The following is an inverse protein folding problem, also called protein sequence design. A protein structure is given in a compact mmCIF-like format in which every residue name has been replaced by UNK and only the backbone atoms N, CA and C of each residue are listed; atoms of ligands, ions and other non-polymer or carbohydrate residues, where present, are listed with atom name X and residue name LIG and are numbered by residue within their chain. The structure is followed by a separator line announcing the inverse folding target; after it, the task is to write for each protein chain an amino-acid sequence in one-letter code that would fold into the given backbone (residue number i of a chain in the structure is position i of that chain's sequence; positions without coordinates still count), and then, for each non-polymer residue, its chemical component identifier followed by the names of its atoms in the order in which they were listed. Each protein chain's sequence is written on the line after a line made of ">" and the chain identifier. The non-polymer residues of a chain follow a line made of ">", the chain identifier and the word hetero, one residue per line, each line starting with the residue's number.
data_IF_036356049752
#
_entry.id   IF_036356049752
#
_cell.length_a   1.000
_cell.length_b   1.000
_cell.length_c   1.000
_cell.angle_alpha   90.00
_cell.angle_beta   90.00
_cell.angle_gamma   90.00
#
_symmetry.space_group_name_H-M   'P 1'
#
loop_
_entity.id
_entity.type
_entity.pdbx_description
1 polymer ?
#
# COMPACT_ATOMS: atom_id res chain seq x y z
N UNK A 1 12.87 -19.33 -11.12
CA UNK A 1 13.99 -19.05 -10.71
C UNK A 1 14.95 -17.89 -11.76
N UNK A 2 14.89 -18.79 -13.24
CA UNK A 2 16.10 -18.05 -13.72
C UNK A 2 15.54 -16.59 -13.92
N UNK A 3 14.31 -16.49 -14.15
CA UNK A 3 14.20 -14.56 -14.15
C UNK A 3 15.09 -13.91 -13.07
N UNK A 4 14.68 -13.99 -11.93
CA UNK A 4 15.40 -13.96 -10.35
C UNK A 4 17.00 -13.94 -10.35
N UNK A 5 17.06 -14.89 -10.88
CA UNK A 5 18.97 -14.92 -11.41
C UNK A 5 19.70 -14.31 -12.47
N UNK A 6 18.94 -14.29 -13.42
CA UNK A 6 18.78 -13.34 -14.51
C UNK A 6 19.01 -11.95 -13.66
N UNK A 7 18.14 -11.19 -13.11
CA UNK A 7 18.16 -9.95 -12.35
C UNK A 7 19.09 -9.69 -11.20
N UNK A 8 19.64 -10.89 -10.67
CA UNK A 8 20.92 -10.57 -9.80
C UNK A 8 21.90 -10.95 -10.57
N UNK A 9 22.24 -11.53 -11.41
CA UNK A 9 23.39 -11.44 -12.54
C UNK A 9 23.52 -10.34 -12.84
N UNK A 10 22.40 -9.33 -13.44
CA UNK A 10 22.39 -8.23 -14.24
C UNK A 10 22.96 -7.19 -13.26
N UNK A 11 22.14 -6.96 -11.71
CA UNK A 11 22.51 -6.31 -10.84
C UNK A 11 23.82 -5.97 -10.40
N UNK A 12 24.40 -7.31 -10.32
CA UNK A 12 25.61 -7.35 -9.66
C UNK A 12 27.00 -7.35 -10.83
N UNK A 13 26.86 -7.72 -11.97
CA UNK A 13 27.75 -7.33 -12.82
C UNK A 13 27.74 -6.07 -13.57
N UNK A 14 27.16 -5.16 -13.35
CA UNK A 14 27.22 -3.79 -13.70
C UNK A 14 25.96 -2.80 -12.91
N UNK A 15 26.30 -2.82 -11.34
CA UNK A 15 25.27 -1.82 -10.51
C UNK A 15 25.19 -0.52 -11.31
N UNK A 16 26.03 0.23 -11.80
CA UNK A 16 25.44 1.83 -11.84
C UNK A 16 25.23 1.66 -12.73
N UNK A 17 24.69 0.86 -14.15
CA UNK A 17 23.69 0.71 -15.13
C UNK A 17 22.68 -0.09 -15.00
N UNK A 18 22.73 -0.87 -13.71
CA UNK A 18 21.32 -1.23 -13.54
C UNK A 18 20.20 -0.46 -12.86
N UNK A 19 21.02 0.46 -11.90
CA UNK A 19 20.59 1.48 -11.29
C UNK A 19 19.53 2.37 -12.05
N UNK A 20 20.14 2.78 -12.77
CA UNK A 20 20.55 3.45 -14.26
C UNK A 20 18.92 3.41 -15.06
N UNK A 21 19.05 1.92 -15.37
CA UNK A 21 18.11 1.25 -15.70
C UNK A 21 16.53 1.48 -15.42
N UNK A 22 16.77 0.98 -13.46
CA UNK A 22 16.22 0.62 -12.84
C UNK A 22 15.08 2.20 -12.56
N UNK A 23 15.88 3.19 -12.37
CA UNK A 23 15.70 4.62 -12.25
C UNK A 23 14.60 4.74 -13.33
N UNK A 24 15.34 4.90 -14.46
CA UNK A 24 14.10 5.14 -15.57
C UNK A 24 12.67 4.35 -15.56
N UNK A 25 13.02 3.15 -15.63
CA UNK A 25 11.75 2.22 -15.54
C UNK A 25 10.78 3.31 -14.31
N UNK A 26 11.42 2.79 -13.32
CA UNK A 26 10.62 3.67 -12.09
C UNK A 26 10.12 5.06 -12.62
N UNK A 27 10.72 5.71 -12.92
CA UNK A 27 10.41 6.95 -13.12
C UNK A 27 9.31 6.90 -14.67
N UNK A 28 8.82 6.06 -15.34
CA UNK A 28 8.41 5.71 -16.46
C UNK A 28 7.37 5.49 -16.19
N UNK A 29 7.14 4.24 -14.89
CA UNK A 29 5.90 4.23 -14.53
C UNK A 29 5.16 4.85 -13.64
N UNK A 30 5.87 5.83 -13.23
CA UNK A 30 5.43 6.70 -11.83
C UNK A 30 4.80 8.17 -12.30
N UNK A 31 5.16 8.40 -13.84
CA UNK A 31 5.35 9.20 -15.23
C UNK A 31 3.71 9.47 -15.01
N UNK A 32 3.89 8.21 -16.80
CA UNK A 32 3.15 7.25 -17.34
C UNK A 32 2.05 6.70 -17.13
N UNK A 33 1.91 5.45 -15.99
CA UNK A 33 1.17 4.74 -15.09
C UNK A 33 0.76 5.43 -13.84
N UNK A 34 0.80 6.36 -13.87
CA UNK A 34 0.52 6.83 -11.83
C UNK A 34 -0.87 7.18 -11.65
N UNK A 35 -1.83 7.56 -12.72
CA UNK A 35 -3.27 7.38 -12.92
C UNK A 35 -3.79 5.71 -13.46
N UNK A 36 -3.05 5.48 -13.76
CA UNK A 36 -3.63 3.52 -13.50
C UNK A 36 -3.59 3.67 -12.49
N UNK A 37 -2.57 3.70 -11.86
CA UNK A 37 -2.08 3.09 -10.25
C UNK A 37 -3.38 3.09 -9.19
N UNK A 38 -3.66 4.45 -9.28
CA UNK A 38 -4.31 5.34 -8.77
C UNK A 38 -6.10 4.73 -8.70
N UNK A 39 -6.30 4.98 -10.18
CA UNK A 39 -7.43 4.56 -10.24
C UNK A 39 -7.84 2.99 -10.12
N UNK A 40 -6.75 2.53 -10.15
CA UNK A 40 -6.66 1.02 -10.21
C UNK A 40 -6.84 0.55 -8.47
N UNK A 41 -6.46 1.34 -7.52
CA UNK A 41 -6.64 1.08 -6.04
C UNK A 41 -7.58 1.47 -5.53
N UNK A 42 -8.44 2.87 -6.38
CA UNK A 42 -9.28 3.87 -6.35
C UNK A 42 -10.53 2.27 -6.29
N UNK A 43 -10.77 1.72 -7.35
CA UNK A 43 -11.35 0.74 -8.24
C UNK A 43 -11.83 -0.58 -6.85
N UNK A 44 -10.67 -0.88 -6.37
CA UNK A 44 -10.76 -2.17 -5.84
C UNK A 44 -11.33 -1.26 -4.24
N UNK A 45 -10.95 -0.22 -3.95
CA UNK A 45 -11.67 0.12 -2.40
C UNK A 45 -13.33 0.31 -2.72
N UNK A 46 -13.78 1.05 -3.72
CA UNK A 46 -14.94 1.13 -4.37
C UNK A 46 -15.78 -0.38 -4.28
N UNK A 47 -14.91 -1.41 -5.22
CA UNK A 47 -15.46 -2.70 -4.96
C UNK A 47 -15.58 -3.02 -3.91
N UNK A 48 -15.14 -3.24 -3.13
CA UNK A 48 -15.17 -3.83 -1.65
C UNK A 48 -16.19 -2.98 -0.73
N UNK A 49 -16.75 -1.77 -0.55
CA UNK A 49 -17.56 -1.07 -0.53
C UNK A 49 -18.55 -1.09 -1.15
N UNK A 50 -18.83 -1.63 -2.36
CA UNK A 50 -20.00 -2.07 -3.41
C UNK A 50 -20.29 -3.44 -2.79
N UNK A 51 -19.45 -4.33 -2.85
CA UNK A 51 -19.66 -5.87 -1.92
C UNK A 51 -20.77 -6.35 -1.16
N UNK A 52 -19.59 -5.17 -0.12
CA UNK A 52 -20.12 -4.92 1.65
C UNK A 52 -22.15 -4.63 1.61
N UNK A 53 -22.29 -3.59 0.41
CA UNK A 53 -23.30 -3.12 0.00
C UNK A 53 -24.70 -3.56 -0.47
N UNK A 54 -23.79 -4.32 -0.90
CA UNK A 54 -24.74 -4.95 -2.94
C UNK A 54 -24.99 -6.70 -1.75
N UNK A 55 -26.55 -7.09 -2.59
CA UNK A 55 -26.37 -8.63 -2.39
C UNK A 55 -25.50 -9.62 -2.29
N UNK A 56 -24.51 -9.26 -2.91
CA UNK A 56 -23.29 -10.39 -2.80
C UNK A 56 -22.67 -10.46 -1.26
N UNK A 57 -22.87 -9.22 -0.32
CA UNK A 57 -21.96 -9.36 1.04
C UNK A 57 -22.63 -10.24 1.43
N UNK A 58 -23.94 -10.86 1.49
CA UNK A 58 -24.76 -11.93 2.09
C UNK A 58 -24.08 -13.32 1.98
N UNK A 59 -23.28 -13.22 0.93
CA UNK A 59 -23.08 -15.29 0.63
C UNK A 59 -21.96 -15.51 1.14
N UNK A 60 -22.29 -16.36 1.80
CA UNK A 60 -20.92 -17.28 2.75
C UNK A 60 -20.00 -17.61 1.79
N UNK A 61 -18.45 -17.36 2.04
CA UNK A 61 -17.62 -17.96 1.61
C UNK A 61 -17.49 -19.56 2.28
N UNK A 62 -18.47 -20.70 1.33
CA UNK A 62 -18.39 -21.87 1.89
C UNK A 62 -19.87 -22.70 1.40
N UNK A 63 -19.65 -23.52 1.83
CA UNK A 63 -21.23 -24.16 1.78
C UNK A 63 -22.26 -23.75 2.60
N UNK A 64 -23.61 -23.65 2.06
CA UNK A 64 -24.70 -22.94 3.28
C UNK A 64 -25.12 -23.28 4.16
N UNK A 65 -24.49 -24.32 4.50
CA UNK A 65 -24.47 -25.01 6.23
C UNK A 65 -23.17 -24.56 6.76
N UNK A 66 -21.79 -24.07 6.37
CA UNK A 66 -20.89 -24.19 6.70
C UNK A 66 -20.93 -22.67 7.74
N UNK A 67 -20.03 -23.20 9.23
CA UNK A 67 -19.82 -22.04 10.46
C UNK A 67 -18.41 -21.37 10.21
N UNK A 68 -17.92 -20.52 10.40
CA UNK A 68 -16.78 -19.77 10.79
C UNK A 68 -15.92 -20.74 11.81
N UNK A 69 -14.92 -21.43 11.11
CA UNK A 69 -14.00 -22.09 11.90
C UNK A 69 -13.32 -21.59 13.13
N UNK A 70 -12.84 -20.05 12.80
CA UNK A 70 -12.52 -19.39 13.96
C UNK A 70 -13.18 -18.51 14.79
N UNK A 71 -13.65 -17.71 15.66
CA UNK A 71 -14.51 -16.88 16.36
C UNK A 71 -13.85 -15.51 15.83
N UNK A 72 -14.90 -14.42 15.70
CA UNK A 72 -14.54 -13.02 15.02
C UNK A 72 -13.53 -12.39 15.73
N UNK A 73 -13.01 -12.98 17.05
CA UNK A 73 -12.23 -12.34 17.41
C UNK A 73 -10.60 -12.82 17.34
N UNK A 74 -10.10 -14.44 16.97
CA UNK A 74 -9.40 -14.87 16.68
C UNK A 74 -8.83 -14.62 15.06
N UNK A 75 -10.13 -14.51 14.28
CA UNK A 75 -10.27 -14.24 13.02
C UNK A 75 -9.00 -12.51 12.63
N UNK A 76 -9.73 -11.72 13.55
CA UNK A 76 -10.08 -10.55 13.43
C UNK A 76 -8.15 -10.12 13.63
N UNK A 77 -7.72 -11.13 14.63
CA UNK A 77 -6.19 -11.03 15.38
C UNK A 77 -5.45 -11.50 14.59
N UNK A 78 -5.55 -12.83 13.56
CA UNK A 78 -4.93 -13.47 12.53
C UNK A 78 -4.23 -12.35 11.17
N UNK A 79 -5.51 -11.43 10.88
CA UNK A 79 -5.47 -10.39 10.17
C UNK A 79 -4.45 -9.23 9.94
N UNK A 80 -3.88 -9.20 11.66
CA UNK A 80 -2.72 -8.38 12.21
C UNK A 80 -1.29 -9.66 12.06
N UNK A 81 -1.83 -10.48 12.64
CA UNK A 81 -0.20 -11.23 12.09
C UNK A 81 0.10 -11.87 10.95
N UNK A 82 -0.92 -11.88 10.11
CA UNK A 82 -0.71 -12.03 8.49
C UNK A 82 -0.16 -10.95 7.83
N UNK A 83 -0.59 -9.85 7.62
CA UNK A 83 -0.63 -8.86 6.87
C UNK A 83 0.82 -7.82 6.97
N UNK A 84 1.40 -7.06 7.57
CA UNK A 84 1.98 -5.94 7.69
C UNK A 84 2.90 -5.74 8.79
N UNK A 85 3.84 -7.02 8.37
CA UNK A 85 4.97 -6.87 9.87
C UNK A 85 6.05 -5.78 9.79
N UNK A 86 6.74 -6.52 8.73
CA UNK A 86 8.28 -4.98 8.60
C UNK A 86 7.80 -3.72 7.77
N UNK A 87 6.98 -3.14 6.82
CA UNK A 87 6.56 -2.49 6.12
C UNK A 87 6.05 -1.25 7.11
N UNK A 88 5.12 -1.79 8.27
CA UNK A 88 4.79 -0.68 9.56
C UNK A 88 5.92 -0.70 10.43
N UNK A 89 6.62 -1.65 10.55
CA UNK A 89 7.69 -1.19 11.67
C UNK A 89 8.94 0.11 11.08
N UNK A 90 9.14 -0.12 9.70
CA UNK A 90 9.56 0.90 9.06
C UNK A 90 8.91 2.30 9.00
N UNK A 91 7.85 1.95 8.19
CA UNK A 91 7.15 3.26 8.04
C UNK A 91 6.27 3.77 8.79
N UNK A 92 6.19 3.37 9.92
CA UNK A 92 5.11 4.05 10.53
C UNK A 92 5.68 5.06 11.60
N UNK A 93 7.18 5.30 11.38
CA UNK A 93 7.82 6.50 12.00
C UNK A 93 8.51 7.10 10.93
N UNK A 94 9.15 6.54 9.42
CA UNK A 94 9.67 6.80 8.78
C UNK A 94 8.64 7.54 7.91
N UNK A 95 7.67 7.58 7.09
CA UNK A 95 7.17 8.03 6.10
C UNK A 95 6.43 9.29 7.10
N UNK A 96 5.45 9.06 7.90
CA UNK A 96 5.22 10.67 8.72
C UNK A 96 6.17 11.93 9.11
N UNK A 97 7.29 11.15 9.11
CA UNK A 97 8.70 12.48 9.45
C UNK A 97 9.09 12.64 8.10
N UNK A 98 9.05 12.00 7.18
CA UNK A 98 9.64 12.67 6.21
C UNK A 98 8.33 13.55 5.30
N UNK A 99 7.12 13.17 5.16
CA UNK A 99 5.56 13.91 5.02
C UNK A 99 5.89 15.43 5.66
N UNK A 100 6.13 15.18 7.30
CA UNK A 100 6.46 16.27 7.65
C UNK A 100 7.60 17.52 7.43
N UNK A 101 8.91 17.05 6.84
CA UNK A 101 9.62 17.60 5.98
C UNK A 101 9.03 18.07 4.81
N UNK A 102 8.64 17.25 4.24
CA UNK A 102 8.08 17.73 2.35
C UNK A 102 7.26 16.57 2.42
N UNK A 103 6.13 17.52 1.57
CA UNK A 103 4.88 16.78 0.52
C UNK A 103 4.44 18.18 -0.33
N UNK A 104 3.48 17.07 -1.11
CA UNK A 104 3.22 18.36 -2.06
C UNK A 104 2.27 19.27 -1.37
N UNK A 105 1.49 19.25 -0.59
CA UNK A 105 0.59 19.71 0.10
C UNK A 105 0.84 20.74 1.53
N UNK A 106 2.23 20.99 1.16
CA UNK A 106 3.17 22.31 2.23
C UNK A 106 3.89 23.04 0.86
N UNK A 107 4.47 24.06 1.55
CA UNK A 107 5.70 25.15 1.08
C UNK A 107 6.72 24.67 1.75
N UNK A 108 8.08 25.13 1.45
CA UNK A 108 8.84 24.83 2.50
C UNK A 108 9.07 25.85 3.79
N UNK A 109 8.63 26.87 3.58
CA UNK A 109 8.36 28.23 4.45
C UNK A 109 7.06 27.24 5.53
N UNK A 110 6.51 26.10 5.49
CA UNK A 110 5.66 25.84 6.64
C UNK A 110 6.30 24.22 6.70
N UNK A 111 6.97 23.75 6.32
CA UNK A 111 7.72 22.53 6.92
C UNK A 111 8.13 22.45 8.32
N UNK A 112 7.77 21.14 8.37
CA UNK A 112 7.94 21.12 10.40
C UNK A 112 7.10 21.61 11.41
N UNK A 113 6.21 22.51 10.27
CA UNK A 113 5.10 23.56 11.49
C UNK A 113 3.70 22.28 12.04
N UNK A 114 2.95 22.50 12.73
CA UNK A 114 2.09 21.81 13.43
C UNK A 114 1.07 21.51 12.42
N UNK A 115 0.98 22.33 11.05
CA UNK A 115 -0.46 22.25 10.26
C UNK A 115 0.01 20.71 9.27
N UNK A 116 2.24 21.08 9.05
CA UNK A 116 2.53 20.38 8.39
C UNK A 116 2.62 18.30 9.21
N UNK A 117 2.69 18.71 9.88
CA UNK A 117 2.45 17.30 11.08
C UNK A 117 0.96 17.11 10.91
N UNK A 118 -0.17 17.65 10.64
CA UNK A 118 -1.22 16.97 10.47
C UNK A 118 -1.66 16.14 9.37
N UNK A 119 -1.13 17.28 8.18
CA UNK A 119 -0.53 16.90 6.55
C UNK A 119 -0.06 15.48 6.34
N UNK A 120 1.05 15.56 7.11
CA UNK A 120 1.74 14.26 7.05
C UNK A 120 1.39 12.97 7.62
N UNK A 121 0.47 13.08 9.38
CA UNK A 121 -0.54 12.03 9.12
C UNK A 121 -1.62 11.37 8.32
N UNK A 122 -2.09 12.55 7.89
CA UNK A 122 -3.26 12.53 6.97
C UNK A 122 -3.00 11.32 5.49
N UNK A 123 -1.30 11.80 5.01
CA UNK A 123 -0.68 11.49 4.35
C UNK A 123 -0.34 9.91 4.29
N UNK A 124 -0.22 9.56 5.46
CA UNK A 124 0.23 8.22 6.12
C UNK A 124 -0.66 6.97 6.29
N UNK A 125 -1.72 7.77 6.43
CA UNK A 125 -3.07 7.01 6.87
C UNK A 125 -3.97 6.73 5.58
N UNK A 126 -3.63 7.26 4.29
CA UNK A 126 -4.07 7.41 3.28
C UNK A 126 -3.47 5.91 2.30
N UNK A 127 -2.29 5.93 2.95
CA UNK A 127 -1.35 5.00 2.20
C UNK A 127 -1.79 3.74 3.12
N UNK A 128 -1.51 3.72 4.45
CA UNK A 128 -1.46 2.73 4.93
C UNK A 128 -3.23 1.86 5.75
N UNK A 129 -4.11 3.06 4.98
CA UNK A 129 -5.41 3.24 5.53
C UNK A 129 -6.37 2.03 4.44
N UNK A 130 -7.36 2.61 4.21
CA UNK A 130 -8.37 1.84 3.64
C UNK A 130 -7.93 1.58 2.22
N UNK A 131 -7.20 2.66 1.16
CA UNK A 131 -6.77 2.26 0.31
C UNK A 131 -5.69 0.66 0.20
N UNK A 132 -4.95 0.39 0.59
CA UNK A 132 -4.07 -0.42 1.35
C UNK A 132 -4.71 -1.37 1.56
N UNK A 133 -5.85 -1.63 2.18
CA UNK A 133 -6.60 -2.76 2.76
C UNK A 133 -7.56 -3.29 1.79
N UNK A 134 -8.23 -2.31 1.49
CA UNK A 134 -9.39 -2.40 -0.05
C UNK A 134 -8.85 -3.27 -1.18
N UNK A 135 -7.36 -3.20 -1.32
CA UNK A 135 -6.34 -4.06 -2.54
C UNK A 135 -6.72 -5.62 -2.20
N UNK A 136 -6.71 -5.90 -0.97
CA UNK A 136 -6.63 -7.22 -0.28
C UNK A 136 -7.66 -7.87 -0.18
N UNK A 137 -8.85 -6.88 0.28
CA UNK A 137 -10.66 -7.34 0.37
C UNK A 137 -10.99 -7.56 -0.76
#
# INVERSE_FOLDING_TARGET
>A
ALMVLAFILFTVADPEYAGGVYSAAKSFIARDLGWYYIGLMTFFLAMSVWLVFSRYGDIRLGADDDRPEFTNFAWFSMLFGAGIGIGILFWSIAEPIYHFQSNPFITAENAMTVEAAQIAMRISIFHWGLHGWGLFA
#
